data_IF_068077242498
#
_entry.id   IF_068077242498
#
_cell.length_a   1.000
_cell.length_b   1.000
_cell.length_c   1.000
_cell.angle_alpha   90.00
_cell.angle_beta   90.00
_cell.angle_gamma   90.00
#
_symmetry.space_group_name_H-M   'P 1'
#
loop_
_entity.id
_entity.type
_entity.pdbx_description
1 polymer ?
#
# COMPACT_ATOMS: atom_id res chain seq x y z
N UNK A 1 -7.43 -4.09 -34.71
CA UNK A 1 -7.69 -2.77 -34.32
C UNK A 1 -8.25 -2.53 -32.86
N UNK A 2 -9.00 -3.71 -32.03
CA UNK A 2 -9.15 -4.10 -30.87
C UNK A 2 -7.86 -3.70 -29.36
N UNK A 3 -6.89 -4.16 -30.24
CA UNK A 3 -5.94 -4.09 -29.02
C UNK A 3 -4.88 -2.58 -28.79
N UNK A 4 -5.57 -1.89 -30.01
CA UNK A 4 -4.96 -0.42 -29.69
C UNK A 4 -6.34 0.30 -28.57
N UNK A 5 -7.18 0.24 -29.45
CA UNK A 5 -8.26 0.51 -28.09
C UNK A 5 -8.45 0.37 -26.82
N UNK A 6 -7.88 -1.52 -26.62
CA UNK A 6 -7.85 -1.41 -24.89
C UNK A 6 -6.43 -1.36 -24.68
N UNK A 7 -5.31 -1.12 -25.19
CA UNK A 7 -4.36 -0.36 -24.21
C UNK A 7 -4.64 1.39 -24.29
N UNK A 8 -5.30 2.03 -25.40
CA UNK A 8 -5.94 3.27 -25.33
C UNK A 8 -6.86 3.36 -23.52
N UNK A 9 -7.37 2.49 -23.54
CA UNK A 9 -8.39 2.50 -22.06
C UNK A 9 -7.81 2.41 -21.23
N UNK A 10 -6.75 1.11 -21.05
CA UNK A 10 -5.82 0.89 -20.02
C UNK A 10 -5.02 2.18 -19.59
N UNK A 11 -4.54 2.73 -20.80
CA UNK A 11 -3.59 3.83 -20.14
C UNK A 11 -4.57 5.16 -19.34
N UNK A 12 -5.55 5.19 -20.16
CA UNK A 12 -6.10 6.41 -19.41
C UNK A 12 -6.84 5.74 -17.98
N UNK A 13 -6.75 4.81 -17.40
CA UNK A 13 -7.32 3.98 -16.15
C UNK A 13 -5.87 3.89 -15.90
N UNK A 14 -4.65 3.93 -15.96
CA UNK A 14 -3.44 3.71 -15.61
C UNK A 14 -3.27 5.18 -15.25
N UNK A 15 -3.47 5.94 -16.29
CA UNK A 15 -3.25 7.89 -15.37
C UNK A 15 -3.85 8.51 -14.85
N UNK A 16 -5.67 7.87 -14.35
CA UNK A 16 -6.44 8.44 -13.15
C UNK A 16 -5.59 7.54 -12.34
N UNK A 17 -5.38 6.23 -12.33
CA UNK A 17 -4.77 5.65 -11.16
C UNK A 17 -3.29 6.27 -10.18
N UNK A 18 -2.82 6.55 -11.18
CA UNK A 18 -1.30 7.44 -11.01
C UNK A 18 -1.89 8.96 -10.38
N UNK A 19 -2.82 9.59 -10.74
CA UNK A 19 -3.10 10.95 -10.73
C UNK A 19 -3.39 10.55 -8.60
N UNK A 20 -4.52 9.67 -8.64
CA UNK A 20 -5.28 8.88 -7.19
C UNK A 20 -4.07 8.84 -6.49
N UNK A 21 -3.00 8.01 -6.55
CA UNK A 21 -1.74 7.62 -5.77
C UNK A 21 -0.70 8.78 -5.49
N UNK A 22 -1.02 9.44 -6.46
CA UNK A 22 0.33 10.80 -6.03
C UNK A 22 -0.20 11.55 -4.90
N UNK A 23 -1.83 11.88 -5.25
CA UNK A 23 -2.60 12.60 -4.43
C UNK A 23 -2.39 11.82 -2.77
N UNK A 24 -2.01 10.49 -2.65
CA UNK A 24 -2.06 9.44 -1.54
C UNK A 24 0.15 9.78 -1.12
N UNK A 25 0.85 9.50 -2.04
CA UNK A 25 1.95 10.11 -2.03
C UNK A 25 2.36 11.37 -0.70
N UNK A 26 1.93 12.39 -1.43
CA UNK A 26 1.72 13.76 -1.26
C UNK A 26 1.49 13.96 0.45
N UNK A 27 0.54 13.13 0.54
CA UNK A 27 -0.18 13.00 1.63
C UNK A 27 1.00 11.87 3.17
N UNK A 28 1.52 10.93 2.62
CA UNK A 28 2.23 9.92 3.10
C UNK A 28 3.33 10.78 3.83
N UNK A 29 3.88 11.07 2.60
CA UNK A 29 5.99 11.57 2.56
C UNK A 29 5.82 12.81 1.47
N UNK A 30 5.55 13.07 0.69
CA UNK A 30 5.53 14.38 -0.26
C UNK A 30 6.91 14.20 -1.00
N UNK A 31 8.04 13.50 -0.82
CA UNK A 31 8.85 13.07 -1.93
C UNK A 31 8.78 12.53 -2.84
N UNK A 32 7.94 11.46 -2.87
CA UNK A 32 7.88 10.31 -4.46
C UNK A 32 6.50 10.82 -5.25
N UNK A 33 6.85 11.29 -6.47
CA UNK A 33 5.69 10.94 -7.18
C UNK A 33 5.87 10.15 -8.47
N UNK A 34 4.52 9.10 -8.74
CA UNK A 34 4.63 7.97 -9.89
C UNK A 34 4.48 8.77 -10.83
N UNK A 35 4.99 8.26 -11.86
CA UNK A 35 4.34 8.75 -13.91
C UNK A 35 4.57 7.34 -14.45
N UNK A 36 3.97 7.57 -15.45
CA UNK A 36 3.90 6.34 -16.38
C UNK A 36 5.30 7.17 -17.30
N UNK A 37 5.81 5.93 -17.50
CA UNK A 37 7.38 5.98 -17.83
C UNK A 37 7.56 6.46 -19.48
N UNK A 38 6.20 6.09 -20.42
CA UNK A 38 5.68 5.88 -21.34
C UNK A 38 4.58 6.01 -21.79
N UNK A 39 3.85 6.78 -22.59
CA UNK A 39 2.70 7.19 -22.96
C UNK A 39 1.79 5.98 -23.48
N UNK A 40 2.49 4.81 -24.36
CA UNK A 40 2.36 3.57 -24.51
C UNK A 40 2.66 2.60 -23.89
N UNK A 41 3.14 3.11 -22.88
CA UNK A 41 3.69 2.22 -21.91
C UNK A 41 2.64 1.58 -20.57
N UNK A 42 2.62 0.22 -20.24
CA UNK A 42 1.79 0.40 -18.61
C UNK A 42 2.99 0.35 -17.66
N UNK A 43 4.29 0.85 -17.75
CA UNK A 43 4.95 0.89 -16.89
C UNK A 43 5.21 2.39 -16.02
N UNK A 44 5.21 2.10 -15.07
CA UNK A 44 5.38 3.07 -14.12
C UNK A 44 6.90 3.54 -13.55
N UNK A 45 7.53 4.80 -13.49
CA UNK A 45 8.56 5.50 -12.83
C UNK A 45 8.83 5.55 -11.49
N UNK A 46 9.43 6.65 -11.01
CA UNK A 46 8.89 7.22 -9.45
C UNK A 46 10.27 8.56 -9.37
N UNK A 47 9.92 9.37 -9.29
CA UNK A 47 10.31 10.91 -9.72
C UNK A 47 10.94 10.83 -7.80
N UNK A 48 12.06 11.20 -8.08
CA UNK A 48 12.42 12.18 -6.00
C UNK A 48 12.70 13.51 -6.28
N UNK A 49 10.95 13.75 -5.97
CA UNK A 49 11.14 15.38 -6.23
C UNK A 49 12.45 16.42 -4.89
N UNK A 50 13.36 15.47 -3.86
CA UNK A 50 14.12 15.66 -3.36
C UNK A 50 15.43 15.61 -3.53
N UNK A 51 15.39 15.07 -5.20
CA UNK A 51 16.55 15.02 -5.94
C UNK A 51 16.74 15.52 -7.17
N UNK A 52 16.17 16.78 -7.11
CA UNK A 52 15.66 17.29 -8.43
C UNK A 52 15.14 16.76 -9.43
N UNK A 53 13.54 16.10 -9.14
CA UNK A 53 13.23 15.36 -9.80
C UNK A 53 13.96 14.09 -10.54
N UNK A 54 14.80 13.31 -9.96
CA UNK A 54 15.77 12.59 -10.58
C UNK A 54 14.49 10.77 -10.98
N UNK A 55 14.67 10.92 -12.15
CA UNK A 55 13.89 9.82 -12.35
C UNK A 55 14.84 8.05 -12.29
N UNK A 56 13.73 7.29 -11.08
CA UNK A 56 14.16 5.60 -10.71
C UNK A 56 13.56 5.07 -10.90
N UNK A 57 14.08 3.84 -11.47
CA UNK A 57 12.96 2.57 -11.61
C UNK A 57 12.93 2.22 -10.46
N UNK A 58 11.15 1.69 -10.43
CA UNK A 58 10.43 0.97 -9.24
C UNK A 58 11.36 0.04 -8.65
N UNK A 59 11.81 -0.75 -9.52
CA UNK A 59 13.02 -1.93 -8.74
C UNK A 59 14.06 -1.19 -7.66
N UNK A 60 14.70 -0.62 -8.35
CA UNK A 60 15.66 0.23 -7.42
C UNK A 60 15.48 1.43 -6.04
N UNK A 61 14.20 1.39 -5.63
CA UNK A 61 13.84 1.31 -4.54
C UNK A 61 13.97 0.76 -3.18
N UNK A 62 13.99 1.69 -1.93
CA UNK A 62 14.58 1.22 -1.06
C UNK A 62 13.32 0.18 -0.46
N UNK A 63 13.44 -0.57 0.66
CA UNK A 63 12.29 -1.42 1.06
C UNK A 63 11.08 -0.29 1.82
N UNK A 64 11.42 0.87 2.56
CA UNK A 64 10.37 1.83 2.61
C UNK A 64 9.82 2.55 1.89
N UNK A 65 10.47 2.82 0.64
CA UNK A 65 10.34 4.04 -0.71
C UNK A 65 9.42 2.51 -1.28
N UNK A 66 9.63 1.50 -1.70
CA UNK A 66 8.47 0.38 -2.11
C UNK A 66 7.19 0.50 -1.41
N UNK A 67 7.60 0.19 -0.23
CA UNK A 67 6.20 0.25 1.04
C UNK A 67 5.45 1.42 0.15
N UNK A 68 6.29 2.24 0.83
CA UNK A 68 5.19 4.05 0.58
C UNK A 68 4.10 3.62 -0.61
N UNK A 69 5.23 3.38 -2.05
CA UNK A 69 4.62 3.65 -3.24
C UNK A 69 3.17 2.28 -2.94
N UNK A 70 3.80 1.21 -3.14
CA UNK A 70 2.58 0.15 -3.25
C UNK A 70 1.28 0.25 -2.30
N UNK A 71 1.64 1.69 -0.55
CA UNK A 71 0.89 1.59 -0.03
C UNK A 71 -0.63 3.09 -0.45
N UNK A 72 0.37 3.66 -1.58
CA UNK A 72 -0.22 4.65 -1.90
C UNK A 72 -1.18 4.44 -3.32
N UNK A 73 -0.92 3.44 -4.09
CA UNK A 73 -1.60 2.97 -5.36
C UNK A 73 -2.18 1.66 -4.79
N UNK A 74 -2.14 0.99 -3.42
CA UNK A 74 -3.40 0.30 -2.99
C UNK A 74 -4.24 1.43 -2.40
N UNK A 75 -4.38 2.27 -1.99
CA UNK A 75 -4.95 3.02 -0.76
C UNK A 75 -6.35 3.68 -2.90
N UNK A 76 -4.73 4.28 -3.69
CA UNK A 76 -5.29 5.12 -4.55
C UNK A 76 -6.67 3.85 -5.46
N UNK A 77 -6.06 2.51 -5.88
CA UNK A 77 -7.04 1.76 -6.33
C UNK A 77 -8.56 1.50 -5.37
N UNK A 78 -8.32 1.37 -4.06
CA UNK A 78 -9.31 1.56 -3.13
C UNK A 78 -10.61 2.53 -3.69
N UNK A 79 -10.43 4.08 -4.37
CA UNK A 79 -10.94 4.51 -4.20
C UNK A 79 -11.36 4.87 -5.57
N UNK A 80 -10.56 4.54 -6.63
CA UNK A 80 -10.84 4.32 -7.88
C UNK A 80 -12.21 3.53 -8.42
N UNK A 81 -12.29 2.38 -7.24
CA UNK A 81 -13.07 1.34 -7.72
C UNK A 81 -14.30 0.96 -6.74
N UNK A 82 -14.39 2.25 -6.18
CA UNK A 82 -16.11 2.14 -5.02
C UNK A 82 -16.64 2.81 -5.06
N UNK A 83 -17.16 3.60 -6.99
CA UNK A 83 -18.02 4.22 -7.52
C UNK A 83 -18.92 2.63 -8.27
N UNK A 84 -18.57 1.34 -8.57
CA UNK A 84 -18.59 0.41 -9.15
C UNK A 84 -18.23 -1.09 -8.62
N UNK A 85 -17.55 -1.43 -7.67
CA UNK A 85 -17.10 -2.35 -6.82
C UNK A 85 -16.44 -2.04 -5.99
N UNK A 86 -17.23 -2.43 -5.15
CA UNK A 86 -16.58 -2.02 -3.47
C UNK A 86 -15.45 -3.00 -2.82
N UNK A 87 -14.13 -2.23 -2.71
CA UNK A 87 -13.02 -3.58 -2.22
C UNK A 87 -13.61 -3.32 -0.85
N UNK A 88 -13.48 -4.01 0.08
CA UNK A 88 -14.31 -4.30 1.06
C UNK A 88 -13.45 -4.57 2.01
N UNK A 89 -11.93 -5.02 1.93
CA UNK A 89 -11.51 -5.25 2.62
C UNK A 89 -9.84 -5.04 1.85
N UNK A 90 -8.64 -4.36 2.60
CA UNK A 90 -7.26 -4.51 2.07
C UNK A 90 -6.41 -4.92 3.30
N UNK A 91 -5.59 -6.12 2.55
CA UNK A 91 -4.36 -7.04 3.50
C UNK A 91 -3.20 -6.46 2.98
N UNK A 92 -2.49 -6.23 3.97
CA UNK A 92 -1.09 -5.51 4.11
C UNK A 92 -0.32 -6.22 4.78
N UNK A 93 0.89 -6.91 4.22
CA UNK A 93 1.69 -8.48 4.77
C UNK A 93 3.41 -7.35 4.49
N UNK A 94 3.43 -7.19 6.27
CA UNK A 94 4.60 -5.82 6.58
C UNK A 94 5.23 -5.27 5.51
N UNK A 95 6.42 -4.80 5.85
CA UNK A 95 6.82 -3.63 5.27
C UNK A 95 7.15 -1.99 6.18
N UNK A 96 6.08 -1.70 6.92
CA UNK A 96 6.04 -1.08 7.76
C UNK A 96 7.31 -0.87 8.94
N UNK A 97 8.21 -1.90 8.98
CA UNK A 97 9.60 -1.39 9.59
C UNK A 97 10.24 -1.15 9.07
N UNK A 98 9.79 -0.94 7.72
CA UNK A 98 11.48 -0.02 7.23
C UNK A 98 10.95 1.76 7.05
N UNK A 99 9.80 1.86 7.83
CA UNK A 99 9.67 4.00 8.00
C UNK A 99 10.14 4.25 9.22
N UNK A 100 10.24 5.10 8.92
CA UNK A 100 10.92 6.27 10.08
C UNK A 100 9.43 6.44 11.35
N UNK A 101 9.51 6.93 12.36
CA UNK A 101 8.06 6.88 13.29
C UNK A 101 6.98 7.96 12.60
N UNK A 102 7.72 8.98 11.71
CA UNK A 102 6.82 10.23 11.25
C UNK A 102 5.99 9.39 10.32
N UNK A 103 6.81 8.94 9.83
CA UNK A 103 6.00 7.99 8.20
C UNK A 103 4.92 7.02 8.56
N UNK A 104 5.40 6.18 9.73
CA UNK A 104 4.81 5.16 10.28
C UNK A 104 3.50 5.97 10.48
N UNK A 105 3.60 6.42 11.19
CA UNK A 105 1.96 7.50 12.43
C UNK A 105 1.24 8.03 10.52
N UNK A 106 2.12 8.45 10.12
CA UNK A 106 1.21 8.47 8.68
C UNK A 106 0.37 8.28 8.12
N UNK A 107 1.16 7.03 7.68
CA UNK A 107 0.85 5.63 7.09
C UNK A 107 -0.30 4.92 8.02
N UNK A 108 0.06 4.77 9.50
CA UNK A 108 -1.62 4.56 10.05
C UNK A 108 -2.60 5.33 10.01
N UNK A 109 -2.13 6.68 9.97
CA UNK A 109 -3.49 7.91 9.95
C UNK A 109 -4.13 7.58 8.63
N UNK A 110 -3.47 7.17 7.51
CA UNK A 110 -4.36 6.63 6.44
C UNK A 110 -5.20 5.45 6.61
N UNK A 111 -4.47 5.05 7.33
CA UNK A 111 -5.28 3.16 7.29
C UNK A 111 -6.69 3.52 7.87
N UNK A 112 -6.70 3.97 9.14
CA UNK A 112 -7.71 4.39 10.45
C UNK A 112 -8.65 5.32 9.31
N UNK A 113 -8.52 6.50 8.19
CA UNK A 113 -9.18 7.11 7.82
C UNK A 113 -9.76 5.91 6.35
N UNK A 114 -9.15 4.98 6.51
CA UNK A 114 -10.19 4.00 5.37
C UNK A 114 -10.86 3.19 5.70
N UNK A 115 -10.39 2.69 7.61
CA UNK A 115 -11.34 1.78 8.20
C UNK A 115 -12.60 2.71 8.24
N UNK A 116 -12.40 3.92 8.80
CA UNK A 116 -13.72 4.90 9.12
C UNK A 116 -14.38 4.90 8.36
N UNK A 117 -14.00 4.71 6.79
CA UNK A 117 -14.95 4.83 5.58
C UNK A 117 -15.63 3.37 5.26
N UNK A 118 -15.85 2.72 6.17
CA UNK A 118 -16.04 1.09 6.58
C UNK A 118 -15.80 0.07 5.90
N UNK A 119 -14.07 0.23 5.22
CA UNK A 119 -13.70 -0.87 4.95
C UNK A 119 -13.07 -1.98 6.16
N UNK A 120 -12.81 -2.84 5.94
CA UNK A 120 -11.99 -4.17 6.75
C UNK A 120 -10.84 -3.74 6.34
N UNK A 121 -9.55 -3.30 7.18
CA UNK A 121 -8.24 -3.74 7.45
C UNK A 121 -7.68 -4.67 7.76
N UNK A 122 -6.74 -5.01 7.40
CA UNK A 122 -6.13 -6.49 8.16
C UNK A 122 -4.25 -6.43 7.61
N UNK A 123 -3.93 -6.19 9.12
CA UNK A 123 -2.30 -5.92 8.80
C UNK A 123 -1.46 -7.28 9.28
N UNK A 124 -0.42 -7.74 8.72
CA UNK A 124 0.67 -8.34 9.18
C UNK A 124 1.89 -7.44 9.52
N UNK A 125 1.94 -7.74 10.93
CA UNK A 125 3.23 -7.24 10.95
C UNK A 125 3.90 -7.41 12.55
N UNK A 126 4.68 -7.49 13.00
CA UNK A 126 6.02 -7.95 14.35
C UNK A 126 5.92 -6.45 15.13
N UNK A 127 5.68 -5.38 14.43
CA UNK A 127 6.45 -3.87 15.30
C UNK A 127 5.25 -4.14 16.20
N UNK A 128 5.95 -3.31 17.45
CA UNK A 128 5.57 -3.39 18.57
C UNK A 128 4.43 -1.86 18.51
N UNK A 129 5.16 -1.00 17.78
CA UNK A 129 4.34 0.36 17.71
C UNK A 129 2.86 0.15 17.00
N UNK A 130 2.36 -0.65 16.38
CA UNK A 130 1.12 -1.51 15.57
C UNK A 130 0.49 -1.94 16.96
N UNK A 131 0.91 -2.62 17.61
CA UNK A 131 0.18 -3.69 18.61
C UNK A 131 -0.69 -2.28 19.58
N UNK A 132 0.04 -0.86 19.96
CA UNK A 132 -0.37 -0.08 21.15
C UNK A 132 -1.67 0.30 19.43
N UNK A 133 -1.77 0.62 18.51
CA UNK A 133 -2.72 1.24 17.28
C UNK A 133 -3.92 0.88 17.20
N UNK A 134 -3.33 -0.74 16.76
CA UNK A 134 -4.48 -1.77 16.57
C UNK A 134 -5.13 -2.61 17.80
N UNK A 135 -6.52 -2.42 17.61
CA UNK A 135 -7.22 -2.77 19.04
C UNK A 135 -7.78 -4.68 18.92
N UNK A 136 -7.71 -4.78 17.73
CA UNK A 136 -8.23 -5.99 17.26
C UNK A 136 -6.97 -6.88 17.19
N UNK A 137 -6.52 -8.14 17.50
CA UNK A 137 -5.43 -8.61 17.27
C UNK A 137 -5.43 -10.23 17.30
N UNK A 138 -4.78 -10.91 16.35
CA UNK A 138 -4.57 -12.38 15.94
C UNK A 138 -3.15 -12.58 16.75
N UNK A 139 -2.62 -13.04 17.86
CA UNK A 139 -1.57 -13.46 18.56
C UNK A 139 -0.97 -14.37 17.68
N UNK A 140 -0.03 -15.09 16.90
CA UNK A 140 0.55 -15.69 16.60
C UNK A 140 1.81 -16.46 17.35
N UNK A 141 1.62 -17.00 17.97
CA UNK A 141 3.08 -17.41 19.36
C UNK A 141 3.97 -18.48 18.50
N UNK A 142 5.12 -18.37 18.59
CA UNK A 142 6.15 -19.65 17.57
C UNK A 142 6.31 -20.59 19.30
N UNK A 143 5.53 -21.79 19.24
CA UNK A 143 6.37 -23.29 20.27
C UNK A 143 7.86 -23.17 20.30
N UNK A 144 8.04 -23.27 21.24
CA UNK A 144 9.99 -23.22 21.75
C UNK A 144 10.39 -24.59 20.92
N UNK A 145 10.95 -23.78 19.79
CA UNK A 145 12.07 -24.96 19.26
C UNK A 145 12.13 -26.11 17.94
N UNK A 146 10.70 -26.13 17.66
CA UNK A 146 9.94 -26.96 17.34
C UNK A 146 9.45 -26.50 15.53
N UNK A 147 9.52 -25.46 15.00
CA UNK A 147 9.46 -24.72 14.24
C UNK A 147 7.21 -24.72 13.81
N UNK A 148 6.80 -24.71 14.95
CA UNK A 148 5.34 -24.97 15.43
C UNK A 148 4.87 -23.58 15.90
N UNK A 149 3.21 -22.96 15.11
CA UNK A 149 3.13 -21.84 15.71
C UNK A 149 1.65 -22.24 16.11
N UNK A 150 1.36 -21.70 17.09
CA UNK A 150 0.08 -20.98 17.46
C UNK A 150 -0.93 -20.28 17.67
N UNK A 151 -2.30 -20.67 17.62
CA UNK A 151 -3.36 -18.89 17.65
C UNK A 151 -3.74 -19.17 18.68
N UNK A 152 -4.48 -18.77 19.50
CA UNK A 152 -5.02 -18.39 20.75
C UNK A 152 -6.00 -18.75 20.67
N UNK A 153 -6.63 -19.75 22.26
CA UNK A 153 -7.36 -20.84 21.81
C UNK A 153 -8.81 -20.41 21.13
N UNK A 154 -9.31 -19.35 21.47
CA UNK A 154 -10.43 -18.66 20.92
C UNK A 154 -10.70 -18.59 19.16
N UNK A 155 -9.56 -18.79 18.61
CA UNK A 155 -9.37 -18.87 17.08
C UNK A 155 -8.87 -20.72 16.85
N UNK A 156 -8.89 -21.65 17.61
CA UNK A 156 -8.78 -23.35 17.24
C UNK A 156 -10.18 -23.18 16.60
N UNK A 157 -9.85 -24.19 15.45
CA UNK A 157 -10.61 -25.17 14.95
C UNK A 157 -10.48 -25.85 15.33
N UNK A 158 -11.86 -26.62 15.60
CA UNK A 158 -12.33 -27.99 16.22
C UNK A 158 -12.11 -29.33 15.21
#
# INVERSE_FOLDING_TARGET
KGDKFRRFAQGLTLDHLVELANRQLDRLHGRYQLERKDSEALELQVLDTWQGDAIRDTRTLSGGESFLVSLALALALSDLVSHKTSIDSLFLDEGFGTLDSQTLDTALDALDNLNASGKMIGVISHIEAMKERIAVQIKVNKINGLGVSKLQNQFAVS
#
